data_IF_848512279380
#
_entry.id   IF_848512279380
#
_cell.length_a   1.000
_cell.length_b   1.000
_cell.length_c   1.000
_cell.angle_alpha   90.00
_cell.angle_beta   90.00
_cell.angle_gamma   90.00
#
_symmetry.space_group_name_H-M   'P 1'
#
loop_
_entity.id
_entity.type
_entity.pdbx_description
1 polymer ?
#
# COMPACT_ATOMS: atom_id res chain seq x y z
N UNK A 1 4.71 1.34 25.09
CA UNK A 1 5.25 0.47 24.93
C UNK A 1 4.34 -0.07 23.11
N UNK A 2 5.09 0.07 22.41
CA UNK A 2 4.56 -0.85 21.22
C UNK A 2 4.88 -2.10 21.06
N UNK A 3 3.68 -2.98 20.82
CA UNK A 3 4.10 -4.41 20.44
C UNK A 3 4.90 -4.98 19.11
N UNK A 4 5.87 -5.96 19.88
CA UNK A 4 6.83 -6.44 18.78
C UNK A 4 6.14 -7.22 17.71
N UNK A 5 6.71 -6.83 16.77
CA UNK A 5 6.17 -7.71 15.45
C UNK A 5 6.36 -8.91 15.35
N UNK A 6 7.01 -9.19 16.10
CA UNK A 6 7.70 -11.09 16.30
C UNK A 6 6.12 -11.64 17.28
N UNK A 7 5.70 -10.81 17.81
CA UNK A 7 4.58 -11.55 18.39
C UNK A 7 3.84 -12.41 18.13
N UNK A 8 3.39 -13.13 18.80
CA UNK A 8 2.92 -14.98 18.23
C UNK A 8 1.22 -14.48 17.64
N UNK A 9 0.52 -13.58 17.81
CA UNK A 9 -0.48 -13.05 18.18
C UNK A 9 -0.20 -11.26 17.16
N UNK A 10 0.14 -11.15 16.60
CA UNK A 10 0.81 -9.83 16.11
C UNK A 10 -0.07 -9.84 14.84
N UNK A 11 -1.04 -8.85 14.51
CA UNK A 11 -1.85 -8.63 12.99
C UNK A 11 -1.61 -7.48 12.71
N UNK A 12 -1.09 -6.94 12.30
CA UNK A 12 -0.90 -5.62 10.85
C UNK A 12 -2.09 -5.09 11.20
N UNK A 13 -2.36 -4.07 11.38
CA UNK A 13 -3.44 -2.88 11.28
C UNK A 13 -3.19 -1.52 10.84
N UNK A 14 -4.29 -0.94 11.13
CA UNK A 14 -4.13 0.42 11.26
C UNK A 14 -5.79 1.14 11.03
N UNK A 15 -5.62 2.53 12.22
CA UNK A 15 -6.99 3.53 12.67
C UNK A 15 -6.97 4.56 11.78
N UNK A 16 -8.21 4.58 11.15
CA UNK A 16 -8.46 6.20 11.08
C UNK A 16 -9.06 6.64 12.55
N UNK A 17 -8.89 7.65 12.60
CA UNK A 17 -9.31 8.30 13.85
C UNK A 17 -9.79 9.72 13.14
N UNK A 18 -11.48 10.16 13.52
CA UNK A 18 -11.59 11.15 13.48
C UNK A 18 -12.05 12.15 15.00
N UNK A 19 -11.76 13.25 15.10
CA UNK A 19 -11.39 13.78 16.11
C UNK A 19 -12.45 15.04 16.19
N UNK A 20 -12.69 15.34 17.06
CA UNK A 20 -13.56 16.82 17.46
C UNK A 20 -13.89 17.02 18.42
N UNK A 21 -13.62 18.29 18.60
CA UNK A 21 -13.57 19.02 20.01
C UNK A 21 -14.75 19.85 19.94
N UNK A 22 -15.33 19.44 21.06
CA UNK A 22 -16.82 20.16 21.64
C UNK A 22 -16.86 20.90 22.94
N UNK A 23 -17.68 21.96 22.61
CA UNK A 23 -17.65 22.71 24.22
C UNK A 23 -16.73 23.68 24.04
N UNK A 24 -16.72 24.31 25.58
CA UNK A 24 -16.05 25.58 25.35
C UNK A 24 -15.51 25.79 27.05
N UNK A 25 -14.37 26.30 27.10
CA UNK A 25 -13.05 26.67 28.28
C UNK A 25 -13.08 25.07 29.10
N UNK A 26 -13.99 25.48 30.31
CA UNK A 26 -13.85 24.00 31.03
C UNK A 26 -14.98 23.01 31.13
N UNK A 27 -15.71 22.74 29.90
CA UNK A 27 -16.62 21.83 29.61
C UNK A 27 -16.17 21.14 28.55
N UNK A 28 -14.95 22.07 27.75
CA UNK A 28 -14.16 20.87 26.66
C UNK A 28 -14.08 19.72 26.44
N UNK A 29 -14.99 18.86 25.70
CA UNK A 29 -14.56 17.24 25.58
C UNK A 29 -13.95 17.22 24.04
N UNK A 30 -13.20 15.80 24.32
CA UNK A 30 -12.54 15.73 22.91
C UNK A 30 -13.37 14.48 22.50
N UNK A 31 -14.15 14.61 21.29
CA UNK A 31 -15.43 13.32 20.90
C UNK A 31 -14.35 12.43 19.80
N UNK A 32 -13.42 10.87 20.23
CA UNK A 32 -12.70 10.31 19.46
C UNK A 32 -13.95 9.07 18.65
N UNK A 33 -13.70 9.49 17.24
CA UNK A 33 -14.36 8.19 16.50
C UNK A 33 -12.97 7.50 15.84
N UNK A 34 -13.03 6.39 16.30
CA UNK A 34 -12.41 5.09 15.59
C UNK A 34 -12.44 3.84 14.70
N UNK A 35 -11.82 3.81 13.31
CA UNK A 35 -12.09 3.05 12.11
C UNK A 35 -11.22 1.86 12.44
N UNK A 36 -10.74 0.92 13.44
CA UNK A 36 -9.85 0.20 13.78
C UNK A 36 -9.90 -0.75 12.39
N UNK A 37 -8.68 -1.34 11.68
CA UNK A 37 -8.41 -2.05 10.83
C UNK A 37 -7.62 -3.16 11.04
N UNK A 38 -7.80 -4.41 10.68
CA UNK A 38 -6.77 -5.64 10.92
C UNK A 38 -6.67 -6.09 9.51
N UNK A 39 -5.14 -6.75 9.31
CA UNK A 39 -5.00 -7.34 7.88
C UNK A 39 -5.49 -8.72 8.03
N UNK A 40 -6.40 -8.99 6.89
CA UNK A 40 -6.76 -10.36 6.92
C UNK A 40 -5.85 -11.17 5.83
N UNK A 41 -5.27 -12.26 5.76
CA UNK A 41 -4.52 -13.47 4.79
C UNK A 41 -5.48 -13.81 3.74
N UNK A 42 -6.87 -13.91 3.63
CA UNK A 42 -7.63 -14.74 2.56
C UNK A 42 -8.99 -13.91 2.83
N UNK A 43 -9.52 -12.78 1.96
CA UNK A 43 -8.65 -12.51 1.10
C UNK A 43 -8.12 -11.42 1.81
N UNK A 44 -6.34 -11.27 0.87
CA UNK A 44 -5.41 -9.93 1.73
C UNK A 44 -5.90 -9.20 1.76
N UNK A 45 -6.31 -8.32 2.74
CA UNK A 45 -7.00 -7.27 2.51
C UNK A 45 -7.16 -6.49 4.34
N UNK A 46 -7.45 -5.25 5.04
CA UNK A 46 -7.20 -4.52 5.87
C UNK A 46 -9.09 -4.47 6.20
N UNK A 47 -9.24 -5.41 7.20
CA UNK A 47 -10.92 -5.65 7.31
C UNK A 47 -10.96 -4.71 8.37
N UNK A 48 -12.25 -4.12 8.57
CA UNK A 48 -12.49 -3.58 9.89
C UNK A 48 -12.65 -4.28 10.83
N UNK A 49 -11.89 -4.25 12.08
CA UNK A 49 -12.14 -5.11 13.18
C UNK A 49 -13.14 -4.58 13.65
N UNK A 50 -14.46 -6.12 14.58
CA UNK A 50 -15.82 -5.83 14.52
C UNK A 50 -16.32 -6.33 15.91
N UNK A 51 -16.37 -5.73 16.55
CA UNK A 51 -17.35 -6.80 17.48
C UNK A 51 -18.63 -7.13 17.70
N UNK A 52 -19.66 -6.50 16.72
CA UNK A 52 -21.04 -6.40 16.36
C UNK A 52 -21.49 -6.52 14.66
N UNK A 53 -22.16 -7.24 14.46
CA UNK A 53 -22.19 -7.14 12.42
C UNK A 53 -22.45 -5.79 12.07
N UNK A 54 -22.89 -4.42 12.77
CA UNK A 54 -23.36 -3.27 12.73
C UNK A 54 -22.31 -2.47 12.85
N UNK A 55 -21.59 -2.65 13.89
CA UNK A 55 -20.34 -1.68 14.85
C UNK A 55 -19.46 -1.70 13.84
N UNK A 56 -18.91 -0.31 13.15
CA UNK A 56 -17.91 -0.31 12.55
C UNK A 56 -16.80 0.51 13.02
N UNK A 57 -17.25 1.79 14.21
CA UNK A 57 -16.95 2.58 15.07
C UNK A 57 -16.79 2.52 16.39
N UNK A 58 -15.37 3.10 16.98
CA UNK A 58 -15.25 3.14 18.65
C UNK A 58 -15.22 4.45 18.99
N UNK A 59 -16.80 4.86 19.34
CA UNK A 59 -16.56 6.10 19.76
C UNK A 59 -16.18 6.45 21.55
N UNK A 60 -15.37 6.99 21.63
CA UNK A 60 -14.83 7.83 23.07
C UNK A 60 -14.95 9.14 23.30
N UNK A 61 -15.66 9.53 24.19
CA UNK A 61 -15.69 10.70 24.64
C UNK A 61 -15.02 10.78 25.97
N UNK A 62 -14.29 11.78 25.95
CA UNK A 62 -13.26 12.49 27.51
C UNK A 62 -13.40 14.35 27.70
N UNK A 63 -13.17 14.62 28.48
CA UNK A 63 -13.08 15.81 28.94
C UNK A 63 -11.31 15.81 28.73
N UNK A 64 -11.60 17.10 27.58
CA UNK A 64 -9.86 17.80 27.78
C UNK A 64 -9.71 18.42 29.11
N UNK A 65 -8.33 18.09 29.62
CA UNK A 65 -7.98 19.00 30.25
C UNK A 65 -7.81 20.56 30.36
N UNK A 66 -8.13 21.27 31.16
CA UNK A 66 -7.55 22.41 30.92
C UNK A 66 -5.89 22.98 31.23
N UNK A 67 -5.60 22.68 29.69
CA UNK A 67 -3.86 23.05 29.92
C UNK A 67 -4.02 24.62 29.83
N UNK A 68 -3.22 25.40 30.15
CA UNK A 68 -2.96 26.64 30.39
C UNK A 68 -1.97 26.76 28.82
N UNK A 69 -2.77 27.57 28.18
CA UNK A 69 -1.67 27.58 27.06
C UNK A 69 -0.48 28.07 26.95
N UNK A 70 0.63 27.06 26.34
CA UNK A 70 2.01 27.86 26.58
C UNK A 70 2.04 29.02 26.41
N UNK A 71 2.03 29.61 27.41
CA UNK A 71 2.66 31.28 27.25
C UNK A 71 2.87 31.65 25.74
N UNK A 72 2.55 32.92 25.38
CA UNK A 72 2.63 33.11 23.95
C UNK A 72 4.01 33.93 24.32
N UNK A 73 4.79 33.10 23.22
CA UNK A 73 6.62 32.92 23.13
C UNK A 73 6.43 34.58 22.54
N UNK A 74 6.51 35.64 23.21
CA UNK A 74 6.69 36.49 22.09
C UNK A 74 7.82 36.72 21.61
N UNK A 75 7.70 36.50 20.04
CA UNK A 75 9.08 35.89 19.17
C UNK A 75 9.41 37.23 19.13
N UNK A 76 10.98 37.48 19.53
CA UNK A 76 11.30 38.42 18.84
C UNK A 76 11.79 38.20 17.06
N UNK A 77 11.78 39.24 16.74
CA UNK A 77 11.35 38.10 15.22
C UNK A 77 13.02 37.53 14.91
N UNK A 78 13.17 36.48 14.61
CA UNK A 78 13.71 35.65 13.89
C UNK A 78 12.37 34.52 13.31
N UNK A 79 12.58 34.05 11.98
CA UNK A 79 12.32 33.06 11.10
C UNK A 79 12.73 32.24 12.36
N UNK A 80 11.43 31.12 12.32
CA UNK A 80 11.56 29.93 13.08
C UNK A 80 12.00 29.39 11.62
N UNK A 81 13.70 28.58 11.80
CA UNK A 81 13.86 27.78 11.27
C UNK A 81 13.19 25.90 12.19
N UNK A 82 12.59 25.66 10.84
CA UNK A 82 11.80 23.84 11.47
C UNK A 82 12.79 23.33 11.86
N UNK A 83 12.80 22.59 13.19
CA UNK A 83 13.96 21.30 13.28
C UNK A 83 13.66 20.31 12.77
N UNK A 84 12.98 20.49 11.71
CA UNK A 84 13.38 18.90 10.89
C UNK A 84 13.95 19.53 9.84
N UNK A 85 14.67 17.98 10.31
CA UNK A 85 15.94 17.31 9.34
C UNK A 85 15.00 17.05 8.28
N UNK A 86 14.44 17.30 6.84
CA UNK A 86 14.14 17.24 5.79
C UNK A 86 14.62 15.38 5.52
N UNK A 87 14.04 14.50 6.03
CA UNK A 87 13.60 13.12 5.56
C UNK A 87 13.69 12.85 4.58
N UNK A 88 15.51 13.06 3.57
CA UNK A 88 15.16 12.68 2.42
C UNK A 88 14.94 11.50 2.27
N UNK A 89 13.63 10.84 1.87
CA UNK A 89 13.49 9.54 1.09
C UNK A 89 14.61 9.27 0.22
N UNK A 90 15.18 8.26 1.12
CA UNK A 90 16.01 7.69 0.29
C UNK A 90 15.45 6.86 -0.99
N UNK A 91 15.65 7.13 -2.27
CA UNK A 91 15.49 6.75 -3.24
C UNK A 91 16.46 5.06 -2.98
N UNK A 92 16.17 4.00 -3.04
CA UNK A 92 16.64 3.01 -2.91
C UNK A 92 17.05 2.70 -4.72
N UNK A 93 18.60 3.21 -4.77
CA UNK A 93 19.06 3.17 -6.27
C UNK A 93 19.76 1.95 -6.05
N UNK A 94 18.84 0.83 -6.65
CA UNK A 94 19.59 -0.75 -6.79
C UNK A 94 20.59 -0.80 -7.79
N UNK A 95 22.02 0.07 -7.57
CA UNK A 95 23.15 0.16 -7.96
C UNK A 95 23.37 -1.08 -9.12
N UNK A 96 23.74 -0.82 -10.43
CA UNK A 96 23.58 -2.13 -11.53
C UNK A 96 25.23 -2.31 -11.15
N UNK A 97 25.40 -3.65 -10.82
CA UNK A 97 26.90 -4.30 -11.05
C UNK A 97 26.89 -4.63 -12.06
N UNK A 98 28.13 -3.89 -12.70
CA UNK A 98 28.65 -3.60 -14.13
C UNK A 98 29.52 -5.07 -14.37
N UNK A 99 29.08 -6.13 -15.35
CA UNK A 99 31.03 -6.94 -15.40
C UNK A 99 30.04 -8.07 -16.34
N UNK A 100 30.09 -8.34 -17.68
CA UNK A 100 31.77 -8.17 -18.71
C UNK A 100 31.20 -7.68 -19.76
N UNK A 101 31.94 -7.04 -20.72
CA UNK A 101 31.92 -7.27 -22.07
C UNK A 101 32.44 -8.25 -22.79
N UNK A 102 31.70 -9.73 -23.79
CA UNK A 102 32.65 -9.15 -24.82
C UNK A 102 31.96 -9.54 -26.33
N UNK A 103 32.36 -9.43 -27.50
CA UNK A 103 31.89 -8.80 -28.70
C UNK A 103 31.61 -10.43 -29.93
N UNK A 104 30.98 -10.10 -30.05
CA UNK A 104 30.52 -10.92 -31.59
C UNK A 104 29.14 -10.17 -32.34
N UNK A 105 30.29 -10.38 -33.71
CA UNK A 105 29.30 -9.45 -34.91
C UNK A 105 27.90 -9.32 -35.38
N UNK A 106 27.15 -8.52 -36.17
CA UNK A 106 25.86 -8.29 -35.95
C UNK A 106 25.23 -8.97 -37.62
N UNK A 107 23.99 -9.39 -37.70
CA UNK A 107 23.58 -9.54 -39.11
C UNK A 107 21.99 -9.51 -38.61
N UNK A 108 20.98 -8.84 -39.75
CA UNK A 108 20.08 -7.84 -38.98
C UNK A 108 18.50 -8.98 -39.17
N UNK A 109 17.35 -8.16 -38.58
CA UNK A 109 16.13 -8.37 -38.93
C UNK A 109 15.57 -8.60 -37.46
N UNK A 110 14.54 -8.35 -37.07
CA UNK A 110 13.05 -7.37 -37.72
C UNK A 110 12.49 -6.57 -36.25
N UNK A 111 12.06 -5.34 -36.74
CA UNK A 111 12.00 -4.56 -35.37
C UNK A 111 10.50 -5.16 -34.75
N UNK A 112 10.18 -5.48 -34.14
CA UNK A 112 9.03 -5.29 -33.07
C UNK A 112 9.25 -6.27 -31.21
N UNK A 113 9.78 -4.91 -30.24
CA UNK A 113 9.89 -5.07 -29.13
C UNK A 113 8.62 -5.03 -28.38
N UNK A 114 7.50 -6.57 -28.53
CA UNK A 114 7.02 -6.99 -27.44
C UNK A 114 7.55 -6.95 -26.48
N UNK A 115 7.47 -6.91 -25.36
CA UNK A 115 8.03 -7.03 -23.76
C UNK A 115 8.13 -8.59 -23.68
N UNK A 116 9.21 -9.57 -23.59
CA UNK A 116 9.26 -10.70 -23.82
C UNK A 116 8.78 -11.22 -22.35
N UNK A 117 7.75 -12.20 -22.31
CA UNK A 117 6.84 -13.18 -21.48
C UNK A 117 7.67 -13.33 -20.53
N UNK A 118 8.80 -12.83 -20.25
CA UNK A 118 9.52 -12.71 -18.81
C UNK A 118 9.68 -11.94 -18.24
N UNK A 119 9.85 -10.39 -18.51
CA UNK A 119 9.72 -9.20 -18.66
C UNK A 119 8.18 -8.62 -18.16
N UNK A 120 6.93 -9.31 -18.80
CA UNK A 120 6.01 -8.69 -18.58
C UNK A 120 5.46 -9.69 -17.25
N UNK A 121 6.34 -10.94 -16.42
CA UNK A 121 6.03 -11.84 -15.08
C UNK A 121 6.74 -10.77 -14.57
N UNK A 122 8.11 -10.27 -14.48
CA UNK A 122 8.50 -9.38 -13.65
C UNK A 122 8.20 -8.01 -13.09
N UNK A 123 7.62 -7.46 -14.19
CA UNK A 123 6.79 -6.41 -13.78
C UNK A 123 5.49 -6.62 -13.55
N UNK A 124 4.83 -7.40 -13.40
CA UNK A 124 3.90 -7.93 -12.42
C UNK A 124 4.04 -8.25 -11.43
N UNK A 125 4.80 -9.05 -10.91
CA UNK A 125 5.23 -9.19 -9.88
C UNK A 125 6.32 -7.89 -8.67
N UNK A 126 6.18 -6.55 -9.66
CA UNK A 126 6.88 -5.38 -8.57
C UNK A 126 5.46 -4.48 -8.42
N UNK A 127 3.85 -5.14 -9.03
CA UNK A 127 2.95 -4.32 -8.82
C UNK A 127 2.74 -4.94 -7.03
N UNK A 128 1.69 -4.09 -6.51
CA UNK A 128 1.39 -4.12 -5.40
C UNK A 128 0.10 -5.08 -5.18
N UNK A 129 0.50 -5.57 -4.01
CA UNK A 129 -0.79 -7.05 -3.70
C UNK A 129 -2.05 -6.47 -4.58
N UNK A 130 -2.79 -5.10 -3.86
CA UNK A 130 -4.03 -5.09 -4.66
C UNK A 130 -3.93 -4.44 -5.88
N UNK A 131 -3.36 -3.95 -6.51
CA UNK A 131 -2.96 -3.66 -7.93
C UNK A 131 -2.74 -5.04 -9.33
N UNK A 132 -2.59 -6.20 -8.51
CA UNK A 132 -2.25 -7.37 -8.96
C UNK A 132 -3.42 -8.16 -8.71
N UNK A 133 -3.99 -8.26 -7.59
CA UNK A 133 -5.47 -8.58 -8.02
C UNK A 133 -6.62 -7.76 -8.53
N UNK A 134 -6.71 -6.80 -8.43
CA UNK A 134 -7.70 -6.11 -9.75
C UNK A 134 -7.21 -6.18 -10.86
N UNK A 135 -6.11 -5.63 -11.65
CA UNK A 135 -5.86 -6.29 -12.46
C UNK A 135 -6.28 -7.92 -13.23
N UNK A 136 -6.22 -8.65 -12.39
CA UNK A 136 -5.93 -10.32 -12.57
C UNK A 136 -7.55 -10.24 -12.17
N UNK A 137 -8.57 -9.98 -11.57
CA UNK A 137 -10.19 -9.56 -11.47
C UNK A 137 -10.64 -9.15 -12.77
N UNK A 138 -10.35 -8.25 -13.16
CA UNK A 138 -10.65 -7.43 -14.41
C UNK A 138 -10.77 -8.03 -15.16
N UNK A 139 -9.33 -8.66 -15.65
CA UNK A 139 -9.12 -9.00 -17.05
C UNK A 139 -9.66 -10.80 -17.02
N UNK A 140 -10.89 -11.27 -15.50
CA UNK A 140 -10.96 -12.51 -15.08
C UNK A 140 -9.99 -13.50 -15.69
N UNK A 141 -8.90 -13.68 -15.17
CA UNK A 141 -7.84 -14.27 -15.10
C UNK A 141 -8.32 -15.18 -13.67
N UNK A 142 -9.00 -14.48 -12.52
CA UNK A 142 -9.21 -15.44 -11.29
C UNK A 142 -10.49 -14.69 -11.19
N UNK A 143 -11.22 -15.80 -9.81
CA UNK A 143 -12.22 -15.23 -9.66
C UNK A 143 -12.30 -15.17 -8.28
N UNK A 144 -13.50 -14.56 -7.73
CA UNK A 144 -13.64 -14.04 -6.16
C UNK A 144 -13.37 -15.65 -5.24
N UNK A 145 -14.15 -16.85 -5.90
CA UNK A 145 -13.67 -17.67 -5.12
C UNK A 145 -12.35 -18.30 -5.30
N UNK A 146 -11.32 -17.95 -5.97
CA UNK A 146 -10.17 -17.61 -6.06
C UNK A 146 -9.29 -17.10 -5.19
N UNK A 147 -9.54 -16.13 -4.26
CA UNK A 147 -9.78 -15.47 -3.57
C UNK A 147 -8.87 -16.20 -2.11
N UNK A 148 -9.28 -17.23 -1.60
CA UNK A 148 -8.80 -18.08 -0.82
C UNK A 148 -7.05 -18.87 -1.00
N UNK A 149 -6.85 -19.01 -2.34
CA UNK A 149 -5.61 -19.67 -2.43
C UNK A 149 -5.05 -18.76 -2.14
N UNK A 150 -3.24 -19.42 -1.73
CA UNK A 150 -2.03 -18.71 -1.77
C UNK A 150 -2.28 -17.58 -3.25
N UNK A 151 -1.34 -16.86 -2.41
CA UNK A 151 -1.12 -15.68 -3.62
C UNK A 151 -0.24 -16.08 -4.31
N UNK A 152 0.94 -16.88 -4.22
CA UNK A 152 1.89 -17.31 -5.72
C UNK A 152 1.38 -18.25 -6.46
N UNK A 153 0.50 -19.05 -5.72
CA UNK A 153 -0.23 -20.19 -6.33
C UNK A 153 -1.16 -19.45 -7.29
N UNK A 154 -2.46 -18.80 -6.68
CA UNK A 154 -3.31 -17.83 -7.61
C UNK A 154 -2.52 -17.38 -8.64
N UNK A 155 -1.74 -16.28 -8.68
CA UNK A 155 -0.86 -15.38 -9.59
C UNK A 155 -0.50 -16.40 -10.82
N UNK A 156 0.38 -17.65 -10.39
CA UNK A 156 0.94 -18.35 -11.20
C UNK A 156 -0.08 -19.21 -12.50
N UNK A 157 -1.11 -19.40 -11.28
CA UNK A 157 -2.64 -20.25 -12.30
C UNK A 157 -2.66 -18.80 -13.28
N UNK A 158 -3.17 -17.23 -12.37
CA UNK A 158 -3.80 -16.66 -13.39
C UNK A 158 -2.43 -16.41 -14.64
N UNK A 159 -1.55 -16.48 -14.27
CA UNK A 159 -0.58 -15.92 -15.74
C UNK A 159 -0.93 -17.05 -16.77
N UNK A 160 -0.83 -17.98 -16.34
CA UNK A 160 -1.18 -19.59 -17.25
C UNK A 160 -2.33 -19.41 -17.56
N UNK A 161 -3.22 -19.18 -17.15
CA UNK A 161 -4.42 -18.60 -17.78
C UNK A 161 -4.74 -17.52 -18.84
N UNK A 162 -3.64 -16.54 -18.88
CA UNK A 162 -3.52 -15.59 -19.53
C UNK A 162 -2.77 -16.01 -20.86
N UNK A 163 -1.85 -16.69 -20.59
CA UNK A 163 -1.11 -17.08 -21.65
C UNK A 163 -2.23 -18.23 -22.96
N UNK A 164 -2.73 -19.18 -21.52
CA UNK A 164 -3.87 -20.21 -22.68
C UNK A 164 -5.09 -19.39 -23.89
N UNK A 165 -5.26 -18.08 -22.86
CA UNK A 165 -6.62 -17.12 -23.16
C UNK A 165 -6.02 -16.66 -24.46
N UNK A 166 -4.58 -15.71 -24.36
CA UNK A 166 -3.81 -14.98 -25.09
C UNK A 166 -3.81 -13.64 -24.83
N UNK A 167 -4.24 -13.88 -23.53
CA UNK A 167 -4.27 -12.21 -22.92
C UNK A 167 -3.44 -11.38 -22.28
N UNK A 168 -2.29 -11.66 -22.72
CA UNK A 168 -1.19 -11.60 -21.93
C UNK A 168 -0.64 -10.22 -22.99
N UNK A 169 -1.49 -9.51 -23.75
CA UNK A 169 -0.91 -8.06 -24.61
C UNK A 169 -1.84 -7.32 -23.65
N UNK A 170 -2.86 -7.80 -23.33
CA UNK A 170 -4.06 -6.79 -22.46
C UNK A 170 -3.62 -6.62 -21.22
N UNK A 171 -3.25 -7.69 -19.93
CA UNK A 171 -2.65 -7.82 -19.11
C UNK A 171 -1.13 -6.53 -19.47
N UNK A 172 -0.57 -6.71 -20.24
CA UNK A 172 0.51 -5.66 -20.47
C UNK A 172 0.03 -4.46 -20.80
N UNK A 173 -0.66 -4.06 -20.99
CA UNK A 173 -1.14 -2.78 -21.34
C UNK A 173 -1.60 -2.55 -20.17
N UNK A 174 -2.26 -3.36 -19.48
CA UNK A 174 -3.15 -3.15 -17.44
C UNK A 174 -2.05 -2.39 -17.05
N UNK A 175 -0.78 -3.54 -16.85
CA UNK A 175 0.55 -3.03 -16.12
C UNK A 175 0.77 -1.70 -16.43
N UNK A 176 1.34 -1.87 -17.39
CA UNK A 176 1.61 0.19 -18.11
C UNK A 176 0.60 1.10 -17.71
N UNK A 177 -0.77 1.03 -17.67
CA UNK A 177 -1.60 2.03 -17.41
C UNK A 177 -1.36 2.01 -16.08
N UNK A 178 -0.76 1.15 -15.10
CA UNK A 178 -0.82 1.24 -13.43
C UNK A 178 0.37 1.99 -13.07
N UNK A 179 1.76 1.65 -14.09
CA UNK A 179 2.91 1.84 -13.57
C UNK A 179 3.15 3.76 -14.36
N UNK A 180 2.48 3.64 -15.73
CA UNK A 180 2.40 5.51 -15.63
C UNK A 180 1.47 6.22 -14.77
N UNK A 181 0.68 5.62 -13.92
CA UNK A 181 -0.34 6.38 -13.32
C UNK A 181 0.41 6.27 -11.60
N UNK A 182 1.68 6.08 -11.75
CA UNK A 182 2.33 6.21 -10.33
C UNK A 182 3.69 7.32 -10.41
#
# INVERSE_FOLDING_TARGET
MNPDTYERDWKPGYNLLDLTVSGEDLGRTLDVCAYVRHFQKAPEMFVALRQDRFQEEWTLRMPLPHVRPLGAIAVPGGEPSPPYHSTKVAEAVHSAATAAAVPVEAKPEVPMPGPSTRNLIYRFWELSIGERRDVTLKLGLITEGDLAVPEPERYTKALREAAVRGLLGELAAEIQRIENGR
#
